data_IF_882563176769
#
_entry.id   IF_882563176769
#
_cell.length_a   1.000
_cell.length_b   1.000
_cell.length_c   1.000
_cell.angle_alpha   90.00
_cell.angle_beta   90.00
_cell.angle_gamma   90.00
#
_symmetry.space_group_name_H-M   'P 1'
#
loop_
_entity.id
_entity.type
_entity.pdbx_description
1 polymer ?
#
# COMPACT_ATOMS: atom_id res chain seq x y z
N UNK A 1 83.55 -36.58 -15.73
CA UNK A 1 83.41 -36.03 -14.57
C UNK A 1 82.80 -35.12 -14.69
N UNK A 2 81.54 -35.58 -13.98
CA UNK A 2 81.20 -35.02 -12.85
C UNK A 2 80.55 -33.86 -12.29
N UNK A 3 79.28 -33.31 -12.19
CA UNK A 3 78.39 -33.72 -11.43
C UNK A 3 77.92 -33.06 -10.35
N UNK A 4 76.31 -32.74 -10.10
CA UNK A 4 75.92 -32.03 -9.00
C UNK A 4 76.00 -30.52 -8.55
N UNK A 5 74.89 -29.83 -8.08
CA UNK A 5 73.51 -29.67 -7.66
C UNK A 5 73.98 -29.19 -5.99
N UNK A 6 72.43 -28.33 -5.71
CA UNK A 6 72.15 -27.78 -4.50
C UNK A 6 72.13 -26.31 -3.76
N UNK A 7 71.81 -25.65 -3.49
CA UNK A 7 70.43 -25.29 -3.37
C UNK A 7 70.64 -23.47 -2.39
N UNK A 8 69.21 -23.01 -2.62
CA UNK A 8 68.70 -22.35 -2.02
C UNK A 8 69.47 -21.02 -1.29
N UNK A 9 68.74 -20.12 -1.57
CA UNK A 9 67.48 -19.32 -0.28
C UNK A 9 66.95 -17.98 -1.24
N UNK A 10 65.53 -17.51 -0.99
CA UNK A 10 64.84 -16.11 -0.94
C UNK A 10 64.63 -15.39 0.06
N UNK A 11 64.11 -14.16 -0.25
CA UNK A 11 62.85 -13.48 -0.61
C UNK A 11 63.33 -12.00 -1.27
N UNK A 12 62.12 -11.24 -1.65
CA UNK A 12 61.19 -10.87 -1.13
C UNK A 12 60.19 -9.85 -2.35
N UNK A 13 59.09 -10.44 -2.85
CA UNK A 13 58.38 -9.66 -3.75
C UNK A 13 57.43 -8.52 -2.69
N UNK A 14 57.13 -7.64 -2.92
CA UNK A 14 56.53 -6.69 -1.92
C UNK A 14 55.30 -6.04 -2.83
N UNK A 15 54.54 -6.60 -3.22
CA UNK A 15 53.35 -6.23 -4.03
C UNK A 15 52.27 -5.86 -2.95
N UNK A 16 52.44 -4.60 -2.24
CA UNK A 16 51.85 -3.55 -1.98
C UNK A 16 49.96 -3.41 -2.11
N UNK A 17 49.48 -3.95 -2.20
CA UNK A 17 47.58 -3.37 -3.11
C UNK A 17 46.97 -2.31 -2.68
N UNK A 18 46.92 -2.05 -3.83
CA UNK A 18 46.18 -0.84 -3.68
C UNK A 18 44.53 -1.30 -3.53
N UNK A 19 43.88 -0.13 -2.64
CA UNK A 19 42.42 -0.39 -2.64
C UNK A 19 41.32 -0.89 -1.52
N UNK A 20 41.54 -0.19 -0.58
CA UNK A 20 40.36 0.37 0.55
C UNK A 20 38.91 0.24 -0.70
N UNK A 21 38.51 -0.87 -0.31
CA UNK A 21 36.85 -1.12 -1.24
C UNK A 21 35.76 -0.54 0.05
N UNK A 22 35.66 0.75 0.12
CA UNK A 22 34.47 1.26 0.61
C UNK A 22 33.31 1.28 -0.17
N UNK A 23 32.83 -0.10 -0.35
CA UNK A 23 31.75 0.35 -1.90
C UNK A 23 30.64 -0.08 -1.48
N UNK A 24 29.91 -0.37 -0.18
CA UNK A 24 28.58 -1.20 0.45
C UNK A 24 27.53 -0.23 0.69
N UNK A 25 27.76 1.70 0.24
CA UNK A 25 26.53 2.39 1.37
C UNK A 25 25.75 3.31 0.08
N UNK A 26 26.45 3.16 -0.88
CA UNK A 26 25.87 4.03 -2.49
C UNK A 26 25.02 2.78 -2.92
N UNK A 27 24.39 1.64 -2.85
CA UNK A 27 24.01 0.95 -3.39
C UNK A 27 22.43 1.04 -2.57
N UNK A 28 22.74 0.62 -1.15
CA UNK A 28 21.46 0.75 -0.76
C UNK A 28 20.71 2.03 -0.61
N UNK A 29 21.25 3.40 -0.56
CA UNK A 29 20.42 4.98 -0.62
C UNK A 29 20.16 4.89 -2.12
N UNK A 30 20.37 4.02 -2.64
CA UNK A 30 19.84 3.79 -4.39
C UNK A 30 18.52 3.12 -4.47
N UNK A 31 18.48 2.07 -3.59
CA UNK A 31 17.31 1.37 -3.96
C UNK A 31 16.55 1.38 -3.17
N UNK A 32 16.39 2.56 -2.01
CA UNK A 32 15.57 3.13 -0.73
C UNK A 32 14.67 4.45 -1.70
N UNK A 33 15.44 5.32 -2.32
CA UNK A 33 14.94 6.49 -3.79
C UNK A 33 14.26 6.00 -4.83
N UNK A 34 14.82 4.78 -4.62
CA UNK A 34 14.24 4.47 -6.09
C UNK A 34 12.55 3.37 -5.44
N UNK A 35 12.44 2.64 -4.70
CA UNK A 35 11.57 2.21 -3.87
C UNK A 35 10.18 3.31 -3.56
N UNK A 36 11.08 4.79 -3.04
CA UNK A 36 10.32 5.99 -2.81
C UNK A 36 9.93 6.42 -3.91
N UNK A 37 10.49 6.19 -4.85
CA UNK A 37 9.74 7.18 -6.16
C UNK A 37 8.81 6.44 -6.72
N UNK A 38 8.56 4.71 -6.29
CA UNK A 38 7.76 3.82 -6.82
C UNK A 38 6.22 4.26 -6.57
N UNK A 39 6.34 4.10 -4.74
CA UNK A 39 5.79 4.58 -4.05
C UNK A 39 5.00 5.43 -4.19
N UNK A 40 5.43 6.51 -4.58
CA UNK A 40 4.88 7.98 -4.79
C UNK A 40 3.69 8.34 -6.17
N UNK A 41 4.97 7.29 -7.31
CA UNK A 41 4.02 7.45 -8.40
C UNK A 41 3.06 5.93 -8.25
N UNK A 42 2.70 5.75 -7.40
CA UNK A 42 1.66 4.30 -7.59
C UNK A 42 0.64 4.89 -6.50
N UNK A 43 0.75 5.65 -5.72
CA UNK A 43 0.26 6.89 -4.58
C UNK A 43 -0.77 7.55 -5.66
N UNK A 44 0.41 8.46 -6.31
CA UNK A 44 -0.39 9.34 -7.28
C UNK A 44 -1.69 8.85 -8.33
N UNK A 45 -0.97 7.72 -8.86
CA UNK A 45 -1.95 6.90 -9.83
C UNK A 45 -3.34 6.27 -9.42
N UNK A 46 -3.37 6.23 -8.19
CA UNK A 46 -4.52 5.79 -7.20
C UNK A 46 -5.16 6.94 -7.05
N UNK A 47 -4.53 8.46 -6.01
CA UNK A 47 -5.10 9.59 -6.21
C UNK A 47 -6.01 9.90 -7.90
N UNK A 48 -5.41 9.91 -8.91
CA UNK A 48 -6.20 9.90 -10.09
C UNK A 48 -7.14 8.65 -10.34
N UNK A 49 -7.10 7.65 -9.77
CA UNK A 49 -8.54 6.89 -10.13
C UNK A 49 -9.91 7.20 -9.41
N UNK A 50 -9.00 7.57 -7.79
CA UNK A 50 -10.49 8.34 -7.15
C UNK A 50 -10.91 9.71 -7.97
N UNK A 51 -9.78 10.24 -8.05
CA UNK A 51 -10.57 11.71 -8.74
C UNK A 51 -11.26 11.72 -9.57
N UNK A 52 -11.24 10.27 -11.02
CA UNK A 52 -11.68 10.19 -12.00
C UNK A 52 -13.18 8.61 -11.65
N UNK A 53 -13.49 9.20 -10.17
CA UNK A 53 -14.56 8.13 -9.96
C UNK A 53 -14.15 6.68 -10.47
N UNK A 54 -13.18 5.91 -10.66
CA UNK A 54 -12.81 5.08 -10.80
C UNK A 54 -12.61 3.93 -9.72
N UNK A 55 -13.37 4.01 -8.48
CA UNK A 55 -13.14 3.46 -7.71
C UNK A 55 -12.54 1.68 -7.29
N UNK A 56 -13.47 1.18 -8.58
CA UNK A 56 -12.78 -0.11 -8.66
C UNK A 56 -11.34 -0.85 -8.91
N UNK A 57 -10.88 0.51 -9.85
CA UNK A 57 -9.13 0.31 -10.24
C UNK A 57 -8.78 1.21 -8.72
N UNK A 58 -8.97 2.41 -8.15
CA UNK A 58 -8.64 2.40 -7.22
C UNK A 58 -8.43 1.23 -5.91
N UNK A 59 -9.34 1.08 -5.64
CA UNK A 59 -9.13 -0.46 -4.58
C UNK A 59 -8.12 -1.53 -5.03
N UNK A 60 -8.12 -1.56 -6.36
CA UNK A 60 -6.98 -2.67 -6.50
C UNK A 60 -5.84 -2.46 -6.22
N UNK A 61 -5.49 -1.01 -6.84
CA UNK A 61 -4.17 -0.10 -6.62
C UNK A 61 -4.00 0.06 -5.28
N UNK A 62 -4.88 0.32 -4.15
CA UNK A 62 -4.72 0.74 -2.28
C UNK A 62 -3.98 -0.69 -2.32
N UNK A 63 -4.94 -1.76 -2.25
CA UNK A 63 -4.17 -3.06 -1.80
C UNK A 63 -2.83 -3.06 -2.24
N UNK A 64 -2.71 -3.36 -3.63
CA UNK A 64 -1.22 -3.19 -4.17
C UNK A 64 -0.11 -2.37 -3.41
N UNK A 65 -0.35 -1.11 -3.41
CA UNK A 65 0.71 -0.49 -2.68
C UNK A 65 0.55 -0.35 -1.09
N UNK A 66 -0.42 -0.94 -0.77
CA UNK A 66 -0.79 -1.40 1.41
C UNK A 66 0.35 -2.71 1.33
N UNK A 67 0.17 -3.83 0.16
CA UNK A 67 0.88 -5.07 0.17
C UNK A 67 2.73 -4.77 0.04
N UNK A 68 2.87 -4.03 -0.90
CA UNK A 68 4.05 -3.13 -1.79
C UNK A 68 4.90 -2.38 -0.66
N UNK A 69 3.87 -1.43 0.30
CA UNK A 69 4.81 -0.51 1.03
C UNK A 69 4.81 -1.27 2.51
N UNK A 70 3.97 -2.07 2.79
CA UNK A 70 3.74 -2.59 4.36
C UNK A 70 5.22 -3.77 4.34
N UNK A 71 5.27 -4.82 2.82
CA UNK A 71 6.55 -5.70 2.94
C UNK A 71 7.55 -5.01 2.82
N UNK A 72 8.13 -3.75 2.33
CA UNK A 72 9.41 -3.04 2.30
C UNK A 72 9.49 -1.96 3.81
N UNK A 73 8.36 -1.78 4.31
CA UNK A 73 8.45 -1.28 5.57
C UNK A 73 9.63 -0.79 6.04
N UNK A 74 10.75 -2.51 6.28
CA UNK A 74 12.02 -2.50 6.73
C UNK A 74 12.98 -1.49 6.31
N UNK A 75 12.60 -1.84 4.33
CA UNK A 75 13.98 -1.33 3.43
C UNK A 75 13.79 0.54 3.73
N UNK A 76 12.25 0.84 3.72
CA UNK A 76 12.34 2.12 3.94
C UNK A 76 12.19 2.67 4.63
N UNK A 77 13.12 2.50 6.33
CA UNK A 77 12.96 2.47 7.43
C UNK A 77 12.06 2.97 8.22
N UNK A 78 10.61 2.60 7.69
CA UNK A 78 9.80 3.05 8.33
C UNK A 78 9.32 2.26 9.68
N UNK A 79 9.74 1.64 9.90
CA UNK A 79 10.05 0.50 10.86
C UNK A 79 11.12 1.46 12.39
N UNK A 80 12.07 1.90 11.61
CA UNK A 80 13.60 2.56 12.75
C UNK A 80 13.26 3.85 13.52
N UNK A 81 13.62 4.01 14.58
CA UNK A 81 13.74 5.32 15.44
C UNK A 81 14.95 5.68 15.14
N UNK A 82 15.22 5.98 13.80
CA UNK A 82 16.17 7.42 13.81
C UNK A 82 15.47 8.44 13.24
N UNK A 83 16.02 9.20 14.23
CA UNK A 83 15.38 10.65 14.42
C UNK A 83 15.31 11.55 13.25
N UNK A 84 16.24 11.53 11.97
CA UNK A 84 16.62 12.57 10.99
C UNK A 84 15.76 12.28 9.99
N UNK A 85 15.00 11.02 10.07
CA UNK A 85 14.10 10.90 9.43
C UNK A 85 12.71 10.39 9.42
N UNK A 86 12.40 11.33 11.13
CA UNK A 86 10.84 11.18 11.42
C UNK A 86 10.17 11.99 10.65
N UNK A 87 9.98 13.00 10.30
CA UNK A 87 9.21 13.52 9.30
C UNK A 87 9.00 13.45 7.89
N UNK A 88 9.72 12.61 7.20
CA UNK A 88 9.45 11.82 6.15
C UNK A 88 8.82 10.51 6.31
N UNK A 89 8.57 9.76 7.54
CA UNK A 89 8.40 8.87 7.73
C UNK A 89 6.58 9.27 8.06
N UNK A 90 6.71 10.29 9.32
CA UNK A 90 5.47 10.83 9.64
C UNK A 90 4.58 11.75 7.99
N UNK A 91 5.17 11.96 7.26
CA UNK A 91 4.37 12.06 5.91
C UNK A 91 4.22 11.06 5.29
N UNK A 92 4.86 10.15 5.41
CA UNK A 92 4.40 8.93 4.44
C UNK A 92 3.36 8.08 4.95
N UNK A 93 3.30 7.92 6.70
CA UNK A 93 2.34 7.32 7.13
C UNK A 93 1.21 7.97 6.79
N UNK A 94 0.91 9.91 6.97
CA UNK A 94 0.01 10.07 6.57
C UNK A 94 -0.53 10.60 5.59
N UNK A 95 0.31 10.08 4.03
CA UNK A 95 -0.13 10.02 3.04
C UNK A 95 -0.89 8.68 2.52
N UNK A 96 -0.62 7.86 2.98
CA UNK A 96 -0.66 6.68 2.92
C UNK A 96 -2.34 6.03 3.48
N UNK A 97 -2.37 6.90 4.66
CA UNK A 97 -3.92 6.54 5.68
C UNK A 97 -4.62 8.29 4.57
N UNK A 98 -4.40 8.70 4.33
CA UNK A 98 -5.24 10.07 3.67
C UNK A 98 -5.58 9.55 2.22
N UNK A 99 -5.04 8.65 1.66
CA UNK A 99 -5.20 7.88 0.37
C UNK A 99 -6.39 6.72 0.65
N UNK A 100 -6.36 6.25 1.54
CA UNK A 100 -7.33 5.27 2.01
C UNK A 100 -8.75 5.59 2.35
N UNK A 101 -8.34 6.85 3.18
CA UNK A 101 -9.94 7.56 3.62
C UNK A 101 -10.69 8.61 2.50
N UNK A 102 -9.29 9.36 1.71
CA UNK A 102 -10.25 9.71 0.31
C UNK A 102 -11.00 9.00 -1.02
N UNK A 103 -10.38 7.57 -0.89
CA UNK A 103 -10.59 6.67 -1.41
C UNK A 103 -12.62 6.30 -0.76
N UNK A 104 -12.37 5.83 0.41
CA UNK A 104 -13.72 5.19 0.53
C UNK A 104 -14.74 6.42 1.06
N UNK A 105 -13.91 7.70 1.27
CA UNK A 105 -14.89 8.88 1.45
C UNK A 105 -15.68 9.11 -0.01
N UNK A 106 -15.02 9.38 -1.14
CA UNK A 106 -15.73 8.90 -2.51
C UNK A 106 -17.01 7.74 -2.67
N UNK A 107 -16.02 6.39 -2.35
CA UNK A 107 -16.84 5.55 -2.25
C UNK A 107 -18.67 5.63 -1.67
N UNK A 108 -18.27 6.32 -0.44
CA UNK A 108 -19.11 6.77 0.26
C UNK A 108 -20.20 7.41 -0.22
N UNK A 109 -19.86 9.01 -0.71
CA UNK A 109 -20.43 9.99 -1.65
C UNK A 109 -21.23 9.55 -3.10
N UNK A 110 -20.18 8.66 -3.66
CA UNK A 110 -20.73 7.94 -5.14
C UNK A 110 -22.52 6.99 -4.85
N UNK A 111 -21.77 6.37 -3.48
CA UNK A 111 -23.19 5.00 -2.79
C UNK A 111 -24.40 5.86 -2.88
N UNK A 112 -24.13 7.19 -2.22
CA UNK A 112 -25.24 8.22 -1.43
C UNK A 112 -25.66 8.98 -2.91
N UNK A 113 -25.22 8.75 -3.83
CA UNK A 113 -25.47 9.38 -5.20
C UNK A 113 -26.34 8.57 -5.67
N UNK A 114 -26.05 7.55 -5.88
CA UNK A 114 -26.70 6.75 -6.83
C UNK A 114 -27.90 6.07 -6.39
N UNK A 115 -27.81 6.00 -4.74
CA UNK A 115 -28.87 6.14 -3.95
C UNK A 115 -30.29 7.10 -4.19
N UNK A 116 -29.83 8.25 -4.12
CA UNK A 116 -30.65 9.40 -4.18
C UNK A 116 -30.98 9.47 -6.00
N UNK A 117 -30.52 9.11 -6.50
CA UNK A 117 -30.65 8.61 -7.92
C UNK A 117 -31.44 7.29 -8.36
N UNK A 118 -32.22 6.49 -7.58
CA UNK A 118 -33.01 5.63 -7.51
C UNK A 118 -32.42 4.45 -7.90
N UNK A 119 -31.13 4.14 -7.91
CA UNK A 119 -30.10 3.33 -7.74
C UNK A 119 -29.34 2.70 -9.12
N UNK A 120 -29.41 4.44 -9.96
CA UNK A 120 -28.85 4.24 -11.30
C UNK A 120 -27.44 4.15 -10.74
N UNK A 121 -26.66 2.66 -11.34
CA UNK A 121 -25.63 2.87 -11.38
C UNK A 121 -24.59 3.79 -12.15
N UNK A 122 -23.38 3.94 -11.42
CA UNK A 122 -21.98 5.02 -12.04
C UNK A 122 -22.64 4.57 -13.67
N UNK A 123 -21.64 5.38 -14.69
CA UNK A 123 -21.78 5.33 -15.92
C UNK A 123 -20.44 5.29 -16.26
N UNK A 124 -19.80 4.30 -17.01
CA UNK A 124 -18.53 4.15 -17.46
C UNK A 124 -17.86 5.69 -17.95
N UNK A 125 -16.54 6.32 -17.20
CA UNK A 125 -15.54 5.44 -17.14
C UNK A 125 -15.86 5.00 -15.28
N UNK A 126 -16.75 6.01 -14.45
CA UNK A 126 -17.20 6.14 -13.03
C UNK A 126 -17.31 4.40 -12.73
N UNK A 127 -16.88 3.94 -12.01
CA UNK A 127 -17.21 2.77 -11.30
C UNK A 127 -16.77 2.58 -9.30
N UNK A 128 -18.52 1.75 -9.06
CA UNK A 128 -18.20 1.75 -7.69
C UNK A 128 -17.16 0.69 -7.21
N UNK A 129 -16.61 0.11 -6.17
CA UNK A 129 -16.27 -0.93 -5.54
C UNK A 129 -17.40 -1.77 -5.15
N UNK A 130 -17.17 -3.06 -5.73
CA UNK A 130 -18.29 -3.99 -4.99
C UNK A 130 -18.07 -4.37 -3.82
N UNK A 131 -19.21 -4.57 -2.84
CA UNK A 131 -19.44 -5.44 -1.53
C UNK A 131 -17.57 -6.25 -1.22
N UNK A 132 -17.80 -7.52 -2.47
CA UNK A 132 -16.47 -8.69 -2.17
C UNK A 132 -15.31 -7.75 -2.48
N UNK A 133 -15.11 -6.81 -3.32
CA UNK A 133 -13.63 -6.22 -3.16
C UNK A 133 -13.60 -5.92 -2.19
N UNK A 134 -14.49 -4.81 -1.43
CA UNK A 134 -14.24 -4.21 -0.27
C UNK A 134 -13.89 -5.40 1.38
N UNK A 135 -14.70 -6.17 1.24
CA UNK A 135 -14.61 -7.06 2.29
C UNK A 135 -13.12 -7.48 1.94
N UNK A 136 -12.75 -8.20 1.17
CA UNK A 136 -11.42 -8.48 0.32
C UNK A 136 -10.48 -7.68 0.79
N UNK A 137 -10.20 -6.07 0.47
CA UNK A 137 -9.51 -4.94 0.82
C UNK A 137 -9.34 -5.01 2.60
N UNK A 138 -10.67 -4.98 3.55
CA UNK A 138 -10.61 -5.12 4.60
C UNK A 138 -8.96 -6.24 5.35
N UNK A 139 -9.60 -7.35 5.15
CA UNK A 139 -8.89 -8.73 5.25
C UNK A 139 -7.88 -8.68 5.10
N UNK A 140 -7.27 -7.86 3.60
CA UNK A 140 -5.77 -7.78 3.24
C UNK A 140 -5.14 -6.75 4.18
N UNK A 141 -5.69 -5.39 4.68
CA UNK A 141 -4.98 -4.34 5.40
C UNK A 141 -5.34 -4.88 6.53
N UNK A 142 -6.22 -5.73 7.55
CA UNK A 142 -6.14 -6.52 8.69
C UNK A 142 -4.45 -7.46 8.87
N UNK A 143 -4.54 -8.36 7.16
CA UNK A 143 -3.35 -9.64 7.73
C UNK A 143 -1.90 -8.60 7.38
N UNK A 144 -2.18 -7.03 6.40
CA UNK A 144 -0.80 -6.43 6.80
C UNK A 144 -0.43 -5.71 7.52
N UNK A 145 -1.31 -5.20 8.44
CA UNK A 145 -0.80 -4.56 10.02
C UNK A 145 -0.70 -5.51 10.90
N UNK A 146 -1.46 -6.58 11.11
CA UNK A 146 -0.65 -8.06 11.86
C UNK A 146 1.11 -8.41 11.37
N UNK A 147 1.65 -8.10 10.15
CA UNK A 147 2.58 -8.60 10.03
C UNK A 147 3.69 -6.99 10.31
N UNK A 148 3.20 -5.59 11.16
CA UNK A 148 3.68 -4.33 11.11
C UNK A 148 3.87 -4.82 12.70
N UNK A 149 2.89 -5.66 13.27
CA UNK A 149 3.01 -5.60 14.99
C UNK A 149 3.96 -5.99 15.90
N UNK A 150 4.87 -6.67 15.13
CA UNK A 150 6.29 -7.06 15.41
C UNK A 150 6.68 -6.01 16.13
N UNK A 151 7.11 -5.01 14.68
CA UNK A 151 7.49 -3.74 14.89
C UNK A 151 7.40 -2.69 16.59
N UNK A 152 6.26 -3.17 16.93
CA UNK A 152 6.22 -2.38 17.97
C UNK A 152 5.91 -0.56 17.49
N UNK A 153 5.27 -0.71 16.39
CA UNK A 153 4.90 0.86 16.32
C UNK A 153 3.76 1.34 17.40
N UNK A 154 4.22 1.81 18.34
CA UNK A 154 3.80 2.45 19.35
C UNK A 154 3.01 4.25 18.95
N UNK A 155 3.27 4.78 18.14
CA UNK A 155 2.90 6.00 17.86
C UNK A 155 1.62 5.92 16.99
N UNK A 156 0.65 6.05 17.17
CA UNK A 156 -0.52 6.33 16.21
C UNK A 156 -0.42 7.10 15.15
N UNK A 157 0.34 7.99 15.10
CA UNK A 157 0.79 8.30 13.62
C UNK A 157 1.73 8.06 12.86
N UNK A 158 2.65 6.98 13.67
CA UNK A 158 3.42 6.18 13.00
C UNK A 158 3.03 4.94 12.57
N UNK A 159 2.07 4.75 11.64
CA UNK A 159 1.92 3.57 11.22
C UNK A 159 0.25 3.80 10.87
N UNK A 160 -0.46 2.33 10.16
CA UNK A 160 -1.83 2.61 9.58
C UNK A 160 -2.62 3.06 10.75
N UNK A 161 -3.57 3.53 9.84
CA UNK A 161 -4.95 3.98 11.04
C UNK A 161 -6.21 3.02 10.99
N UNK A 162 -5.81 1.82 11.10
CA UNK A 162 -6.66 0.29 10.60
C UNK A 162 -7.63 0.37 11.44
N UNK A 163 -8.03 0.68 12.88
CA UNK A 163 -9.26 1.19 13.47
C UNK A 163 -9.86 2.05 12.65
N UNK A 164 -9.65 3.16 12.17
CA UNK A 164 -10.60 3.98 11.40
C UNK A 164 -10.52 3.52 9.80
N UNK A 165 -10.09 2.78 9.04
CA UNK A 165 -10.05 2.68 8.15
C UNK A 165 -10.99 1.65 7.77
N UNK A 166 -11.17 0.27 8.43
CA UNK A 166 -11.81 -0.60 8.62
C UNK A 166 -13.40 -0.19 9.01
N UNK A 167 -12.88 0.63 10.46
CA UNK A 167 -14.26 1.56 10.39
C UNK A 167 -14.81 2.07 9.31
N UNK A 168 -14.69 2.75 8.70
CA UNK A 168 -14.92 3.48 7.42
C UNK A 168 -15.12 3.08 6.51
N UNK A 169 -14.71 1.55 6.10
CA UNK A 169 -14.79 0.73 5.27
C UNK A 169 -16.12 -0.23 5.49
N UNK A 170 -16.32 -0.49 6.39
CA UNK A 170 -17.56 -0.67 7.56
C UNK A 170 -18.85 -0.47 7.03
N UNK A 171 -18.54 1.02 6.90
CA UNK A 171 -20.05 2.32 6.63
C UNK A 171 -20.32 2.36 5.59
N UNK A 172 -19.22 1.70 4.32
CA UNK A 172 -19.17 1.80 2.94
C UNK A 172 -19.60 0.69 2.47
N UNK A 173 -20.05 -0.61 3.13
CA UNK A 173 -20.69 -1.83 3.37
C UNK A 173 -22.15 -1.46 3.41
N UNK A 174 -22.25 -0.69 4.59
CA UNK A 174 -23.35 -0.82 5.13
C UNK A 174 -24.29 -0.46 4.19
N UNK A 175 -23.68 0.81 3.31
CA UNK A 175 -24.23 1.47 2.41
C UNK A 175 -24.98 0.66 0.95
N UNK A 176 -24.16 0.06 0.98
CA UNK A 176 -24.34 -1.26 -0.29
C UNK A 176 -25.61 -1.86 -0.14
N UNK A 177 -25.04 -3.12 1.42
CA UNK A 177 -26.16 -3.38 1.56
C UNK A 177 -27.53 -3.01 1.81
N UNK A 178 -27.88 -1.70 2.56
CA UNK A 178 -28.83 -0.87 2.58
C UNK A 178 -29.25 -0.70 0.86
N UNK A 179 -28.76 -0.37 -0.10
CA UNK A 179 -29.08 -0.54 -1.91
C UNK A 179 -29.45 -1.65 -2.03
N UNK A 180 -28.75 -3.37 -1.72
CA UNK A 180 -29.73 -4.47 -2.37
C UNK A 180 -30.94 -4.56 -1.63
N UNK A 181 -30.79 -4.40 -0.18
CA UNK A 181 -32.05 -4.39 0.24
C UNK A 181 -33.39 -3.86 -0.17
N UNK A 182 -33.42 -2.41 -0.61
CA UNK A 182 -34.45 -1.83 -1.09
C UNK A 182 -34.64 -2.21 -2.24
N UNK A 183 -33.76 -2.57 -3.24
CA UNK A 183 -33.83 -3.04 -4.52
C UNK A 183 -34.43 -4.28 -4.74
N UNK A 184 -34.35 -5.05 -3.61
CA UNK A 184 -35.26 -6.15 -3.59
C UNK A 184 -36.67 -6.19 -3.57
N UNK A 185 -36.40 -5.18 -2.19
CA UNK A 185 -38.02 -5.50 -2.06
C UNK A 185 -38.94 -4.14 -3.04
N UNK A 186 -38.99 -3.24 -3.99
CA UNK A 186 -39.14 -3.10 -4.98
C UNK A 186 -39.34 -3.84 -6.43
N UNK A 187 -38.74 -4.74 -6.08
CA UNK A 187 -38.98 -6.09 -7.30
C UNK A 187 -40.05 -6.79 -6.52
N UNK A 188 -40.04 -7.34 -5.46
CA UNK A 188 -41.28 -7.89 -5.27
C UNK A 188 -42.60 -7.48 -5.28
N UNK A 189 -42.92 -5.48 -4.66
CA UNK A 189 -44.27 -4.99 -4.73
C UNK A 189 -44.43 -4.74 -6.07
N UNK A 190 -43.90 -4.68 -7.47
CA UNK A 190 -44.31 -4.56 -8.78
C UNK A 190 -45.21 -6.11 -9.31
N UNK A 191 -44.57 -7.48 -8.83
CA UNK A 191 -44.91 -8.52 -8.93
C UNK A 191 -46.46 -8.71 -8.35
N UNK A 192 -46.76 -8.07 -7.13
CA UNK A 192 -47.93 -8.56 -6.35
C UNK A 192 -49.63 -7.73 -7.03
N UNK A 193 -48.87 -6.50 -7.98
CA UNK A 193 -50.14 -5.65 -8.74
C UNK A 193 -50.60 -6.30 -9.98
N UNK A 194 -50.00 -7.53 -10.35
CA UNK A 194 -50.54 -8.29 -11.71
C UNK A 194 -51.30 -9.28 -11.86
N UNK A 195 -52.02 -9.68 -10.73
CA UNK A 195 -52.57 -10.48 -10.48
C UNK A 195 -54.14 -10.37 -10.01
#
# INVERSE_FOLDING_TARGET
MHHSQDSSSQPAQGYGAVGVTSGSQGSTAAEVENAYSQYLQELRRTYEYVRDGRLAEAGTSLVQISDWLLGNAELLGLVRDEEGMHDERLKLWADFNRCWLVALQRQREMTIAMLDSGGQRPHPPESLMEAEQMETMGKELVRLCDMMEKHGLVDYQMGVWEEEIITFLGKCLDLLDEYSTQTSANGQATSSRRR
#
